data_IF_065855004814
#
_entry.id   IF_065855004814
#
_cell.length_a   1.000
_cell.length_b   1.000
_cell.length_c   1.000
_cell.angle_alpha   90.00
_cell.angle_beta   90.00
_cell.angle_gamma   90.00
#
_symmetry.space_group_name_H-M   'P 1'
#
loop_
_entity.id
_entity.type
_entity.pdbx_description
1 polymer ?
#
# COMPACT_ATOMS: atom_id res chain seq x y z
N UNK A 1 -1.04 12.28 -7.62
CA UNK A 1 -1.42 11.28 -6.78
C UNK A 1 -1.47 10.03 -7.18
N UNK A 2 -1.41 9.85 -8.27
CA UNK A 2 -1.73 8.28 -9.01
C UNK A 2 -0.17 7.67 -8.89
N UNK A 3 0.56 8.54 -9.11
CA UNK A 3 2.03 7.95 -8.90
C UNK A 3 3.09 7.94 -8.42
N UNK A 4 1.70 8.00 -6.79
CA UNK A 4 2.59 7.45 -4.88
C UNK A 4 2.23 5.82 -5.37
N UNK A 5 2.96 5.12 -5.06
CA UNK A 5 3.08 3.63 -4.84
C UNK A 5 2.50 3.38 -3.30
N UNK A 6 2.52 4.01 -2.25
CA UNK A 6 2.39 3.84 -0.74
C UNK A 6 2.60 4.82 0.31
N UNK A 7 2.17 5.09 1.37
CA UNK A 7 2.58 5.86 2.29
C UNK A 7 2.80 4.71 3.74
N UNK A 8 4.05 4.88 4.25
CA UNK A 8 4.49 4.11 5.25
C UNK A 8 5.29 5.22 6.43
N UNK A 9 5.20 4.67 7.74
CA UNK A 9 5.49 5.19 8.61
C UNK A 9 7.50 4.73 8.83
N UNK A 10 7.55 6.10 9.01
CA UNK A 10 9.27 5.61 8.95
C UNK A 10 9.67 6.36 10.46
N UNK A 11 10.56 6.28 11.17
CA UNK A 11 10.16 7.22 12.46
C UNK A 11 9.10 7.72 13.12
N UNK A 12 9.48 9.14 12.77
CA UNK A 12 7.75 9.45 13.53
C UNK A 12 7.24 10.40 12.74
N UNK A 13 8.02 10.08 11.25
CA UNK A 13 7.25 10.59 10.23
C UNK A 13 6.30 9.60 9.26
N UNK A 14 5.40 10.23 8.28
CA UNK A 14 5.04 9.53 7.05
C UNK A 14 5.91 9.95 5.62
N UNK A 15 6.45 8.74 4.87
CA UNK A 15 6.95 9.02 3.55
C UNK A 15 5.82 8.52 2.48
N UNK A 16 5.72 9.47 1.54
CA UNK A 16 4.86 9.04 0.83
C UNK A 16 6.06 8.03 -0.71
N UNK A 17 6.08 7.66 -1.04
CA UNK A 17 6.78 7.09 -1.58
C UNK A 17 6.49 6.65 -3.15
N UNK A 18 6.95 7.07 -4.16
CA UNK A 18 6.95 7.26 -5.59
C UNK A 18 8.29 6.01 -6.03
N UNK A 19 7.62 5.48 -7.43
CA UNK A 19 9.04 4.37 -7.91
C UNK A 19 10.33 4.83 -7.64
N UNK A 20 10.74 6.40 -7.97
CA UNK A 20 12.39 7.06 -7.68
C UNK A 20 12.70 8.11 -6.63
N UNK A 21 11.06 8.90 -6.12
CA UNK A 21 11.39 9.45 -5.31
C UNK A 21 10.91 9.28 -3.62
N UNK A 22 10.85 9.67 -2.74
CA UNK A 22 10.07 9.57 -1.21
C UNK A 22 10.11 11.37 -1.16
N UNK A 23 8.65 11.43 -0.68
CA UNK A 23 8.54 12.45 -0.09
C UNK A 23 7.52 12.57 1.81
N UNK A 24 8.20 13.53 2.14
CA UNK A 24 7.29 13.81 3.86
C UNK A 24 6.44 14.25 3.81
N UNK A 25 5.02 13.73 4.94
CA UNK A 25 4.07 14.19 4.49
C UNK A 25 3.50 14.71 6.23
N UNK A 26 2.77 15.57 6.62
CA UNK A 26 2.85 16.06 7.94
C UNK A 26 1.41 15.22 8.37
N UNK A 27 0.67 14.61 7.29
CA UNK A 27 -0.70 13.89 7.78
C UNK A 27 -0.28 12.80 8.80
N UNK A 28 -1.23 12.19 9.62
CA UNK A 28 -1.08 10.44 10.27
C UNK A 28 -1.77 9.64 9.11
N UNK A 29 -1.01 8.15 9.26
CA UNK A 29 -1.99 7.48 8.64
C UNK A 29 -3.90 7.41 8.32
N UNK A 30 -4.47 7.95 9.33
CA UNK A 30 -5.71 7.59 9.54
C UNK A 30 -6.43 9.25 9.07
N UNK A 31 -5.39 9.88 8.95
CA UNK A 31 -5.85 10.97 7.96
C UNK A 31 -5.96 10.83 6.69
N UNK A 32 -4.49 10.43 6.24
CA UNK A 32 -4.85 10.07 5.14
C UNK A 32 -5.55 8.77 4.75
N UNK A 33 -6.20 7.88 5.58
CA UNK A 33 -7.39 6.87 4.80
C UNK A 33 -8.05 7.42 4.18
N UNK A 34 -8.69 8.62 5.47
CA UNK A 34 -10.18 9.81 4.80
C UNK A 34 -9.53 10.17 3.81
N UNK A 35 -8.99 10.60 3.49
CA UNK A 35 -8.52 12.07 2.28
C UNK A 35 -8.11 11.17 1.24
N UNK A 36 -7.53 9.93 0.68
CA UNK A 36 -6.70 9.41 -0.36
C UNK A 36 -8.16 9.04 -0.71
N UNK A 37 -8.13 8.73 -2.27
CA UNK A 37 -9.08 7.98 -3.19
C UNK A 37 -9.34 6.56 -2.95
N UNK A 38 -9.86 5.69 -3.06
CA UNK A 38 -10.45 4.50 -2.50
C UNK A 38 -9.48 3.40 -3.27
N UNK A 39 -8.73 4.07 -3.99
CA UNK A 39 -7.97 3.32 -4.62
C UNK A 39 -6.86 2.78 -3.91
N UNK A 40 -6.50 3.48 -2.83
CA UNK A 40 -5.43 3.41 -1.73
C UNK A 40 -6.08 2.46 -0.47
N UNK A 41 -5.14 1.38 -0.11
CA UNK A 41 -6.00 0.94 1.16
C UNK A 41 -5.06 0.61 2.08
N UNK A 42 -5.56 0.99 3.22
CA UNK A 42 -4.54 -0.04 4.82
C UNK A 42 -3.87 -1.11 4.75
N UNK A 43 -2.68 -1.58 4.83
CA UNK A 43 -2.27 -2.63 4.87
C UNK A 43 -1.59 -3.10 6.07
N UNK A 44 -1.11 -2.33 7.05
CA UNK A 44 -0.72 -2.47 8.22
C UNK A 44 -0.98 -1.53 8.93
N UNK A 45 -0.25 -1.55 10.67
CA UNK A 45 -0.80 -0.50 11.23
C UNK A 45 0.25 0.68 10.72
N UNK A 46 1.24 0.20 10.06
CA UNK A 46 2.31 1.59 9.33
C UNK A 46 2.41 1.55 7.87
N UNK A 47 1.51 1.37 6.85
CA UNK A 47 1.29 1.56 5.96
C UNK A 47 -0.19 1.40 4.95
N UNK A 48 -0.16 2.15 3.97
CA UNK A 48 -0.94 2.63 3.03
C UNK A 48 -0.67 2.09 1.94
N UNK A 49 -1.11 1.51 0.63
CA UNK A 49 -0.89 1.14 -0.75
C UNK A 49 -1.70 1.86 -1.51
N UNK A 50 -1.38 1.64 -2.85
CA UNK A 50 -2.09 2.03 -4.02
C UNK A 50 -2.09 0.81 -4.24
N UNK A 51 -3.63 0.34 -4.64
CA UNK A 51 -3.74 -0.73 -5.48
C UNK A 51 -3.69 -0.97 -6.72
N UNK A 52 -3.91 0.39 -7.37
CA UNK A 52 -3.16 0.45 -9.08
C UNK A 52 -1.72 0.11 -9.16
N UNK A 53 -0.91 -0.05 -8.37
CA UNK A 53 0.48 -0.13 -8.42
C UNK A 53 0.80 -1.79 -8.22
N UNK A 54 0.21 -2.55 -7.85
CA UNK A 54 0.41 -3.78 -7.43
C UNK A 54 1.09 -4.89 -8.65
N UNK A 55 2.22 -4.96 -8.06
CA UNK A 55 2.74 -5.91 -9.28
C UNK A 55 2.91 -7.00 -9.00
N UNK A 56 2.97 -7.42 -7.82
CA UNK A 56 3.15 -8.95 -6.89
C UNK A 56 2.96 -9.03 -5.87
N UNK A 57 1.97 -9.89 -5.41
CA UNK A 57 1.83 -10.71 -4.20
C UNK A 57 2.17 -11.86 -3.39
N UNK A 58 3.15 -11.87 -2.72
CA UNK A 58 3.93 -12.84 -2.36
C UNK A 58 3.73 -13.21 -0.91
N UNK A 59 2.88 -14.82 -0.62
CA UNK A 59 2.49 -14.73 0.62
C UNK A 59 3.71 -15.34 1.42
N UNK A 60 4.08 -15.42 2.39
CA UNK A 60 5.56 -15.40 3.69
C UNK A 60 5.09 -16.71 4.29
N UNK A 61 6.05 -17.17 4.92
CA UNK A 61 5.57 -18.30 6.16
C UNK A 61 4.79 -18.23 6.62
N UNK A 62 4.43 -16.88 7.77
CA UNK A 62 3.70 -16.31 8.50
C UNK A 62 2.82 -15.80 8.15
N UNK A 63 2.24 -16.52 7.10
CA UNK A 63 1.00 -16.28 6.77
C UNK A 63 0.50 -14.69 6.25
N UNK A 64 1.88 -13.34 6.42
CA UNK A 64 1.85 -12.41 6.05
C UNK A 64 2.04 -12.31 4.59
N UNK A 65 2.30 -10.86 4.10
CA UNK A 65 2.58 -10.63 2.45
C UNK A 65 3.19 -9.74 2.43
N UNK A 66 4.15 -9.56 1.26
CA UNK A 66 4.80 -8.44 0.54
C UNK A 66 4.13 -8.23 -0.78
N UNK A 67 4.37 -7.45 -0.79
CA UNK A 67 3.73 -6.91 -2.07
C UNK A 67 4.72 -5.67 -2.89
N UNK A 68 5.30 -6.08 -4.11
CA UNK A 68 6.23 -5.69 -5.13
C UNK A 68 5.24 -4.62 -6.02
N UNK A 69 6.24 -3.73 -6.93
CA UNK A 69 5.52 -2.63 -7.67
C UNK A 69 6.65 -2.64 -8.90
N UNK A 70 6.14 -2.54 -10.11
CA UNK A 70 6.93 -2.67 -10.69
C UNK A 70 7.68 -1.26 -11.69
N UNK A 71 9.27 -1.74 -11.95
CA UNK A 71 9.93 -1.31 -11.86
C UNK A 71 10.67 -0.43 -10.66
N UNK A 72 10.38 -0.55 -9.86
CA UNK A 72 11.21 -0.80 -8.63
C UNK A 72 11.49 -1.38 -7.58
N UNK A 73 12.59 -1.28 -6.93
CA UNK A 73 12.67 -2.37 -5.77
C UNK A 73 11.96 -1.99 -4.42
N UNK A 74 11.38 -0.94 -4.56
CA UNK A 74 10.50 -0.91 -2.99
C UNK A 74 9.35 -2.15 -2.99
N UNK A 75 9.02 -2.07 -1.84
CA UNK A 75 8.26 -3.51 -1.25
C UNK A 75 7.43 -2.94 0.07
N UNK A 76 5.84 -3.14 -0.10
CA UNK A 76 5.57 -3.36 1.18
C UNK A 76 4.95 -4.38 2.03
N UNK A 77 4.89 -4.56 3.52
CA UNK A 77 4.63 -5.73 4.16
C UNK A 77 3.24 -5.27 4.00
N UNK A 78 2.40 -6.03 3.88
CA UNK A 78 0.94 -6.45 4.18
C UNK A 78 0.92 -7.21 5.58
N UNK A 79 -0.10 -7.09 6.42
CA UNK A 79 -0.05 -7.79 7.80
C UNK A 79 -1.25 -8.69 7.62
N UNK A 80 -1.01 -9.93 7.92
CA UNK A 80 -2.05 -11.82 8.02
C UNK A 80 -3.70 -10.59 7.99
N UNK A 81 -3.93 -9.69 8.88
CA UNK A 81 -5.21 -9.09 9.40
C UNK A 81 -5.75 -8.67 7.83
N UNK A 82 -4.86 -8.16 7.17
CA UNK A 82 -5.01 -7.28 5.68
C UNK A 82 -4.83 -7.77 4.87
N UNK A 83 -4.72 -9.10 4.52
CA UNK A 83 -4.52 -9.81 3.46
C UNK A 83 -5.76 -10.57 3.12
N UNK A 84 -7.14 -11.06 3.44
CA UNK A 84 -7.91 -10.97 2.69
C UNK A 84 -8.53 -9.67 2.65
N UNK A 85 -8.59 -8.92 3.05
CA UNK A 85 -9.68 -7.46 2.63
C UNK A 85 -8.98 -7.11 1.59
N UNK A 86 -7.58 -7.29 1.10
CA UNK A 86 -7.14 -6.51 0.13
C UNK A 86 -6.98 -7.40 -1.17
N UNK A 87 -7.07 -8.73 -0.74
CA UNK A 87 -7.73 -9.90 -2.26
C UNK A 87 -8.74 -9.70 -2.61
N UNK A 88 -9.69 -9.28 -1.80
CA UNK A 88 -11.28 -8.97 -2.10
C UNK A 88 -11.69 -7.66 -2.83
N UNK A 89 -10.36 -7.05 -2.56
CA UNK A 89 -10.50 -5.21 -3.12
C UNK A 89 -9.84 -5.84 -4.49
N UNK A 90 -8.90 -6.08 -4.64
CA UNK A 90 -8.20 -6.26 -6.10
C UNK A 90 -9.24 -7.71 -7.02
N UNK A 91 -9.69 -8.26 -6.66
CA UNK A 91 -11.06 -9.26 -6.82
C UNK A 91 -12.05 -8.51 -7.49
N UNK A 92 -12.61 -7.57 -7.23
CA UNK A 92 -13.72 -6.74 -6.84
C UNK A 92 -13.39 -5.80 -8.28
N UNK A 93 -12.07 -5.08 -8.07
CA UNK A 93 -11.39 -4.32 -9.62
C UNK A 93 -11.43 -4.81 -10.93
N UNK A 94 -11.11 -6.40 -10.48
CA UNK A 94 -10.93 -7.15 -11.85
C UNK A 94 -12.43 -7.79 -12.32
N UNK A 95 -13.19 -7.25 -11.68
CA UNK A 95 -15.13 -7.99 -12.04
C UNK A 95 -15.43 -6.68 -12.06
N UNK A 96 -14.91 -5.06 -12.57
CA UNK A 96 -15.73 -3.84 -13.34
C UNK A 96 -14.29 -3.78 -13.74
N UNK A 97 -13.30 -4.04 -14.60
CA UNK A 97 -12.74 -4.07 -15.88
C UNK A 97 -13.45 -4.45 -16.98
#
# INVERSE_FOLDING_TARGET
>A
MDDILFFQTEGDVIHAHKKDDIYETKYKLYQLEEMLPGFFMRVSKSAILNTNHIYSITRNLTASSTVTFAGTHKQVFVSRYYYKPLISKLEEKRLHQ
#
